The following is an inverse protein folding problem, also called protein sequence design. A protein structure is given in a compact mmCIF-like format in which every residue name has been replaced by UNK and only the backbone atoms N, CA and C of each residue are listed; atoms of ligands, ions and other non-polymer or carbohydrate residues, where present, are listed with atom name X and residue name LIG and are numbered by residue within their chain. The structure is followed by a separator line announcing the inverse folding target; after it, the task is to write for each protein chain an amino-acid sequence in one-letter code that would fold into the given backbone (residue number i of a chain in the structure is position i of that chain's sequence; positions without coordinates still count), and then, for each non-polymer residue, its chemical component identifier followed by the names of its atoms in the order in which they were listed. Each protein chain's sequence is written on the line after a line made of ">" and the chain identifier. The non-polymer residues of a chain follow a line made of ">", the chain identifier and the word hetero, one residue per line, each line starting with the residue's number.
data_IF_025630400993
#
_entry.id   IF_025630400993
#
_cell.length_a   1.000
_cell.length_b   1.000
_cell.length_c   1.000
_cell.angle_alpha   90.00
_cell.angle_beta   90.00
_cell.angle_gamma   90.00
#
_symmetry.space_group_name_H-M   'P 1'
#
loop_
_entity.id
_entity.type
_entity.pdbx_description
1 polymer ?
#
# COMPACT_ATOMS: atom_id res chain seq x y z
N UNK A 1 12.10 10.46 -1.99
CA UNK A 1 12.01 8.94 -2.31
C UNK A 1 13.10 8.19 -1.73
N UNK A 2 13.03 7.64 -1.53
CA UNK A 2 14.13 6.19 -0.71
C UNK A 2 14.21 5.02 -1.64
N UNK A 3 15.04 4.81 -1.44
CA UNK A 3 15.07 3.33 -2.34
C UNK A 3 16.29 2.28 -1.35
N UNK A 4 15.84 1.03 -1.03
CA UNK A 4 17.01 0.41 -0.24
C UNK A 4 16.88 -1.09 -0.64
N UNK A 5 18.69 -1.39 -1.13
CA UNK A 5 18.23 -2.36 -1.20
C UNK A 5 19.26 -3.64 -0.29
N UNK A 6 19.12 -4.86 0.03
CA UNK A 6 19.08 -4.95 1.33
C UNK A 6 19.74 -4.61 2.46
N UNK A 7 19.19 -3.28 2.97
CA UNK A 7 19.58 -2.60 3.98
C UNK A 7 20.61 -1.15 3.91
N UNK A 8 20.69 -0.93 2.06
CA UNK A 8 21.65 -0.35 1.91
C UNK A 8 21.05 0.85 1.18
N UNK A 9 20.78 1.97 1.60
CA UNK A 9 20.58 3.18 0.51
C UNK A 9 21.27 3.41 -0.29
N UNK A 10 21.18 3.12 -1.38
CA UNK A 10 21.18 3.28 -2.95
C UNK A 10 21.06 4.78 -3.33
N UNK A 11 21.12 5.47 -3.05
CA UNK A 11 21.22 6.73 -3.91
C UNK A 11 21.91 7.01 -5.15
N UNK A 12 23.12 6.24 -5.23
CA UNK A 12 23.61 6.59 -6.14
C UNK A 12 23.61 5.15 -7.32
N UNK A 13 22.63 4.16 -7.10
CA UNK A 13 22.46 3.31 -7.64
C UNK A 13 21.42 2.33 -7.92
N UNK A 14 20.09 3.05 -7.26
CA UNK A 14 18.67 2.82 -7.49
C UNK A 14 18.12 2.42 -8.34
N UNK A 15 18.81 2.90 -9.69
CA UNK A 15 18.57 1.99 -10.94
C UNK A 15 19.15 0.93 -11.30
N UNK A 16 20.45 0.47 -10.85
CA UNK A 16 21.03 -1.10 -10.68
C UNK A 16 20.50 -1.82 -9.34
N UNK A 17 20.08 -1.05 -8.41
CA UNK A 17 19.05 -1.94 -7.50
C UNK A 17 17.73 -2.65 -7.93
N UNK A 18 17.00 -1.12 -8.92
CA UNK A 18 15.92 -2.26 -9.36
C UNK A 18 15.83 -2.71 -10.86
N UNK A 19 16.70 -2.54 -11.38
CA UNK A 19 16.91 -3.73 -12.63
C UNK A 19 17.12 -5.23 -11.94
N UNK A 20 18.47 -4.80 -11.01
CA UNK A 20 18.80 -6.58 -10.07
C UNK A 20 17.48 -7.28 -9.40
N UNK A 21 16.43 -6.59 -9.37
CA UNK A 21 14.84 -6.99 -8.42
C UNK A 21 14.38 -7.47 -9.72
N UNK A 22 13.93 -6.43 -10.81
CA UNK A 22 12.98 -6.65 -11.61
C UNK A 22 13.27 -7.43 -12.97
N UNK A 23 15.11 -7.32 -12.74
CA UNK A 23 15.54 -8.23 -14.41
C UNK A 23 14.71 -9.90 -14.01
N UNK A 24 14.62 -10.51 -12.72
CA UNK A 24 14.24 -11.55 -12.25
C UNK A 24 13.32 -12.14 -13.09
N UNK A 25 12.97 -13.39 -12.94
CA UNK A 25 11.95 -14.15 -13.93
C UNK A 25 10.85 -13.91 -13.27
N UNK A 26 9.92 -13.22 -14.19
CA UNK A 26 8.42 -12.58 -13.38
C UNK A 26 7.97 -13.64 -11.89
N UNK A 27 7.46 -14.70 -12.44
CA UNK A 27 7.04 -16.04 -11.76
C UNK A 27 7.82 -15.96 -10.67
N UNK A 28 9.08 -15.02 -10.41
CA UNK A 28 10.16 -15.38 -8.92
C UNK A 28 10.49 -14.40 -8.77
N UNK A 29 9.33 -13.18 -8.79
CA UNK A 29 9.20 -11.55 -7.95
C UNK A 29 7.65 -11.51 -7.38
N UNK A 30 8.04 -11.37 -5.79
CA UNK A 30 6.73 -10.90 -5.21
C UNK A 30 6.83 -9.55 -5.69
N UNK A 31 5.81 -8.93 -5.15
CA UNK A 31 5.30 -7.37 -4.75
C UNK A 31 4.66 -7.12 -3.64
N UNK A 32 4.96 -6.29 -2.53
CA UNK A 32 3.79 -6.03 -1.47
C UNK A 32 3.64 -4.77 -2.02
N UNK A 33 2.96 -4.46 -1.45
CA UNK A 33 1.75 -3.12 -1.68
C UNK A 33 1.54 -2.54 -0.21
N UNK A 34 1.55 -1.79 0.32
CA UNK A 34 1.72 -1.30 2.26
C UNK A 34 0.19 -0.71 2.49
N UNK A 35 0.03 -0.52 3.28
CA UNK A 35 -1.73 0.44 3.55
C UNK A 35 -1.20 1.81 3.83
N UNK A 36 -2.08 2.89 3.36
CA UNK A 36 -1.39 4.18 2.88
C UNK A 36 -2.99 5.06 2.58
N UNK A 37 -4.05 4.42 2.85
CA UNK A 37 -5.28 4.83 2.73
C UNK A 37 -4.97 5.54 1.03
N UNK A 38 -5.73 6.93 0.75
CA UNK A 38 -6.32 7.57 -0.79
C UNK A 38 -4.71 7.60 -0.97
N UNK A 39 -4.17 8.48 -0.40
CA UNK A 39 -2.48 8.61 -0.58
C UNK A 39 -1.92 7.73 -1.48
N UNK A 40 -1.55 6.89 -0.36
CA UNK A 40 -1.12 5.68 -0.54
C UNK A 40 -1.43 4.48 -1.91
N UNK A 41 -2.79 4.71 -2.18
CA UNK A 41 -3.52 4.36 -4.14
C UNK A 41 -2.56 5.01 -5.04
N UNK A 42 -2.33 6.37 -4.52
CA UNK A 42 -2.14 7.38 -5.14
C UNK A 42 -0.14 7.26 -5.44
N UNK A 43 0.51 6.85 -4.35
CA UNK A 43 1.78 6.54 -4.35
C UNK A 43 2.30 5.71 -5.27
N UNK A 44 1.17 3.91 -5.13
CA UNK A 44 1.66 2.68 -5.39
C UNK A 44 1.49 3.02 -6.95
N UNK A 45 0.59 4.10 -7.71
CA UNK A 45 0.48 4.26 -8.97
C UNK A 45 1.68 5.12 -9.31
N UNK A 46 2.11 5.97 -8.96
CA UNK A 46 3.22 6.76 -9.26
C UNK A 46 4.47 5.77 -9.35
N UNK A 47 4.81 4.56 -8.43
CA UNK A 47 5.77 3.82 -8.37
C UNK A 47 5.56 3.04 -9.74
N UNK A 48 4.44 2.44 -9.56
CA UNK A 48 3.90 1.09 -10.95
C UNK A 48 4.27 2.18 -12.41
N UNK A 49 3.72 2.96 -12.52
CA UNK A 49 3.59 3.94 -13.63
C UNK A 49 5.26 4.13 -14.19
N UNK A 50 5.95 4.50 -13.28
CA UNK A 50 7.57 4.94 -12.91
C UNK A 50 7.99 2.99 -13.23
N UNK A 51 7.67 2.53 -12.92
CA UNK A 51 8.32 0.90 -13.26
C UNK A 51 8.41 0.74 -14.82
N UNK A 52 7.05 1.31 -15.26
CA UNK A 52 5.91 0.47 -16.51
C UNK A 52 6.84 1.50 -17.53
N UNK A 53 7.43 2.90 -17.28
CA UNK A 53 8.12 3.68 -18.65
C UNK A 53 9.77 3.77 -18.14
N UNK A 54 9.81 3.09 -17.21
CA UNK A 54 11.59 3.31 -17.08
C UNK A 54 12.72 2.19 -17.79
N UNK A 55 11.53 0.97 -17.24
CA UNK A 55 11.78 -0.46 -17.53
C UNK A 55 10.49 -1.57 -18.41
N UNK A 56 10.06 -0.87 -18.82
CA UNK A 56 8.79 -1.76 -19.51
C UNK A 56 8.27 -3.01 -18.69
N UNK A 57 8.37 -2.69 -17.47
CA UNK A 57 7.91 -3.88 -16.50
C UNK A 57 6.68 -3.81 -16.29
N UNK A 58 5.98 -4.90 -16.47
CA UNK A 58 4.41 -4.88 -16.21
C UNK A 58 4.22 -6.27 -14.70
N UNK A 59 3.39 -5.57 -13.81
CA UNK A 59 3.57 -6.15 -12.55
C UNK A 59 2.40 -7.35 -12.37
N UNK A 60 1.60 -7.35 -13.55
CA UNK A 60 0.99 -8.48 -13.85
C UNK A 60 0.86 -9.29 -14.32
N UNK A 61 2.68 -9.80 -14.56
CA UNK A 61 3.14 -11.34 -14.29
C UNK A 61 3.98 -11.93 -13.10
N UNK A 62 4.11 -10.90 -12.23
CA UNK A 62 4.74 -11.22 -11.09
C UNK A 62 3.97 -12.77 -10.36
N UNK A 63 4.92 -13.43 -9.62
CA UNK A 63 4.62 -14.59 -9.19
C UNK A 63 3.66 -14.77 -8.06
N UNK A 64 3.89 -13.32 -7.11
CA UNK A 64 2.77 -13.63 -5.61
C UNK A 64 2.12 -11.83 -5.84
N UNK A 65 1.61 -11.54 -5.51
CA UNK A 65 1.30 -10.14 -4.92
C UNK A 65 0.81 -10.33 -3.37
N UNK A 66 1.32 -9.21 -2.99
CA UNK A 66 0.66 -9.18 -1.30
C UNK A 66 -0.01 -7.53 -0.96
N UNK A 67 -1.17 -7.29 -0.36
CA UNK A 67 -2.16 -6.47 -0.48
C UNK A 67 -2.03 -5.65 0.86
N UNK A 68 -1.99 -5.06 1.48
CA UNK A 68 -2.65 -4.06 2.76
C UNK A 68 -3.49 -3.09 2.86
N UNK A 69 -4.46 -3.41 3.30
CA UNK A 69 -5.38 -1.78 2.95
C UNK A 69 -5.55 -1.25 1.41
N UNK A 70 -5.29 -0.27 1.63
CA UNK A 70 -5.23 0.44 0.00
C UNK A 70 -4.44 -0.38 -0.86
N UNK A 71 -2.95 -0.99 -0.24
CA UNK A 71 -2.67 -1.67 -0.81
C UNK A 71 -2.94 -2.93 -1.56
N UNK A 72 -4.02 -3.23 -0.62
CA UNK A 72 -4.58 -4.76 -1.06
C UNK A 72 -5.96 -4.25 -1.90
N UNK A 73 -6.60 -2.74 -2.38
CA UNK A 73 -7.23 -2.65 -3.40
C UNK A 73 -6.02 -2.35 -4.98
N UNK A 74 -5.30 -2.16 -4.65
CA UNK A 74 -4.41 -1.95 -5.31
C UNK A 74 -3.73 -3.08 -6.24
N UNK A 75 -3.58 -4.22 -5.23
CA UNK A 75 -2.98 -5.44 -6.06
C UNK A 75 -3.73 -6.25 -6.35
N UNK A 76 -4.89 -5.84 -5.68
CA UNK A 76 -6.38 -6.91 -6.64
C UNK A 76 -6.80 -5.82 -8.07
N UNK A 77 -6.63 -4.77 -8.10
CA UNK A 77 -6.46 -4.25 -9.57
C UNK A 77 -5.47 -4.65 -10.33
N UNK A 78 -4.07 -4.68 -9.89
CA UNK A 78 -3.11 -5.25 -10.68
C UNK A 78 -3.36 -6.72 -11.17
N UNK A 79 -3.92 -7.76 -9.98
CA UNK A 79 -3.98 -8.51 -10.13
C UNK A 79 -5.65 -8.97 -11.34
N UNK A 80 -6.51 -7.89 -11.21
CA UNK A 80 -7.10 -7.98 -12.46
C UNK A 80 -6.80 -7.45 -13.96
N UNK A 81 -5.29 -6.90 -13.49
CA UNK A 81 -4.84 -6.77 -15.18
C UNK A 81 -4.52 -5.09 -15.27
N UNK A 82 -4.82 -4.59 -14.21
CA UNK A 82 -4.92 -3.11 -14.61
C UNK A 82 -3.36 -2.66 -14.66
N UNK A 83 -3.08 -2.11 -15.79
CA UNK A 83 -1.33 -1.30 -15.66
C UNK A 83 -1.56 -0.07 -14.45
N UNK A 84 0.13 0.46 -14.46
CA UNK A 84 0.17 1.98 -13.39
C UNK A 84 -0.56 2.63 -15.15
N UNK A 85 -0.89 2.94 -15.78
CA UNK A 85 -1.64 3.75 -17.06
C UNK A 85 -3.06 3.94 -16.06
N UNK A 86 -3.73 2.40 -16.35
CA UNK A 86 -4.90 2.38 -15.96
C UNK A 86 -5.54 2.72 -14.35
N UNK A 87 -4.59 2.72 -13.61
CA UNK A 87 -4.64 3.09 -11.68
C UNK A 87 -4.61 4.53 -11.53
N UNK A 88 -3.67 5.34 -12.53
CA UNK A 88 -3.51 6.65 -12.61
C UNK A 88 -4.51 7.27 -13.48
N UNK A 89 -5.41 6.29 -14.11
CA UNK A 89 -6.61 7.07 -14.98
C UNK A 89 -8.14 6.67 -13.61
N UNK A 90 -7.61 5.71 -13.13
CA UNK A 90 -8.70 5.27 -11.99
C UNK A 90 -8.88 6.61 -10.38
N UNK A 91 -7.44 6.98 -10.70
CA UNK A 91 -7.24 8.32 -9.47
C UNK A 91 -7.52 9.34 -9.94
N UNK A 92 -7.42 9.31 -11.38
CA UNK A 92 -7.68 11.08 -11.72
C UNK A 92 -9.02 11.35 -11.79
N UNK A 93 -10.07 10.15 -12.07
CA UNK A 93 -10.96 10.42 -12.69
C UNK A 93 -11.34 9.89 -14.27
N UNK A 94 -10.24 10.19 -15.01
CA UNK A 94 -10.31 9.98 -16.25
C UNK A 94 -10.50 8.99 -17.12
N UNK A 95 -11.54 7.70 -16.65
CA UNK A 95 -11.90 6.30 -16.47
C UNK A 95 -11.82 6.31 -17.81
N UNK A 96 -12.22 7.40 -18.89
CA UNK A 96 -12.67 7.01 -20.78
C UNK A 96 -11.25 6.36 -21.40
N UNK A 97 -10.09 6.54 -20.46
CA UNK A 97 -8.78 6.16 -20.97
C UNK A 97 -8.27 4.72 -20.22
N UNK A 98 -9.38 3.92 -19.68
CA UNK A 98 -9.19 2.93 -19.46
C UNK A 98 -8.63 1.56 -20.36
N UNK A 99 -7.95 1.03 -20.33
CA UNK A 99 -7.75 -0.31 -21.58
C UNK A 99 -8.38 -1.00 -20.96
N UNK A 100 -8.90 -2.25 -21.89
CA UNK A 100 -10.03 -2.59 -22.19
C UNK A 100 -10.31 -4.01 -21.02
N UNK A 101 -9.10 -4.20 -20.61
CA UNK A 101 -9.19 -5.25 -19.66
C UNK A 101 -9.41 -4.62 -18.29
N UNK A 102 -9.07 -3.26 -17.84
CA UNK A 102 -9.57 -2.13 -16.62
C UNK A 102 -10.67 -1.99 -16.75
N UNK A 103 -11.65 -1.64 -17.85
CA UNK A 103 -12.98 -1.45 -18.38
C UNK A 103 -14.01 -2.54 -17.86
N UNK A 104 -13.70 -3.68 -17.57
CA UNK A 104 -14.32 -4.48 -17.60
C UNK A 104 -14.85 -5.03 -15.81
N UNK A 105 -13.57 -4.29 -15.08
CA UNK A 105 -13.49 -4.13 -13.46
C UNK A 105 -13.49 -2.52 -12.84
N UNK A 106 -13.66 -2.19 -13.93
CA UNK A 106 -13.97 -0.62 -13.34
C UNK A 106 -14.64 -0.07 -12.18
N UNK A 107 -13.61 0.69 -11.33
CA UNK A 107 -14.14 0.55 -9.88
C UNK A 107 -14.99 1.75 -9.29
N UNK A 108 -15.19 2.18 -10.55
CA UNK A 108 -15.97 3.54 -10.26
C UNK A 108 -15.39 4.54 -9.79
N UNK A 109 -15.85 5.72 -9.80
CA UNK A 109 -14.95 6.71 -8.25
C UNK A 109 -14.51 5.91 -7.46
N UNK A 110 -12.72 5.65 -6.79
CA UNK A 110 -12.84 5.35 -5.87
C UNK A 110 -13.31 6.15 -4.73
N UNK A 111 -13.47 4.91 -3.60
CA UNK A 111 -14.38 5.12 -2.62
C UNK A 111 -13.95 6.47 -1.88
N UNK A 112 -14.62 7.59 -2.05
CA UNK A 112 -14.23 8.29 -0.96
C UNK A 112 -14.26 8.08 0.53
N UNK A 113 -13.65 8.32 1.79
CA UNK A 113 -14.23 8.36 3.12
C UNK A 113 -14.84 9.34 2.93
N UNK A 114 -16.00 9.49 3.51
CA UNK A 114 -17.08 10.70 3.58
C UNK A 114 -16.20 11.84 4.86
N UNK A 115 -15.81 13.49 4.40
CA UNK A 115 -15.12 14.01 5.12
C UNK A 115 -16.05 13.98 6.25
N UNK A 116 -17.39 14.29 6.40
CA UNK A 116 -18.06 14.44 7.72
C UNK A 116 -17.52 13.23 8.70
N UNK A 117 -17.73 12.05 8.06
CA UNK A 117 -17.10 10.94 9.19
C UNK A 117 -15.65 10.84 9.32
N UNK A 118 -14.88 11.52 8.66
CA UNK A 118 -13.59 11.58 9.37
C UNK A 118 -13.29 12.81 9.87
N UNK A 119 -13.47 14.13 9.47
CA UNK A 119 -13.91 15.32 10.43
C UNK A 119 -14.63 14.87 12.18
N UNK A 120 -15.87 14.32 11.59
CA UNK A 120 -16.17 13.40 13.29
C UNK A 120 -15.48 12.42 14.06
N UNK A 121 -14.94 11.53 13.67
CA UNK A 121 -14.22 10.71 14.16
C UNK A 121 -12.70 11.46 14.87
N UNK A 122 -12.16 12.47 14.38
CA UNK A 122 -10.95 13.16 15.18
C UNK A 122 -11.41 14.50 15.52
N UNK A 123 -13.20 15.16 15.54
CA UNK A 123 -13.14 15.65 15.91
C UNK A 123 -14.27 15.54 17.14
N UNK A 124 -14.83 14.22 17.62
CA UNK A 124 -15.13 13.69 18.56
C UNK A 124 -14.72 12.06 19.42
N UNK A 125 -13.46 12.17 19.26
CA UNK A 125 -12.67 11.45 20.01
C UNK A 125 -13.16 11.89 21.38
N UNK A 126 -14.04 11.26 22.30
CA UNK A 126 -14.20 11.86 23.36
C UNK A 126 -12.85 11.86 24.28
N UNK A 127 -12.56 12.88 24.45
CA UNK A 127 -11.23 13.38 24.11
C UNK A 127 -9.45 12.59 25.42
N UNK A 128 -9.75 11.19 25.48
CA UNK A 128 -9.35 11.10 26.16
C UNK A 128 -8.67 9.37 25.38
N UNK A 129 -9.97 8.67 24.19
CA UNK A 129 -9.35 7.48 23.99
C UNK A 129 -8.45 7.66 22.91
N UNK A 130 -8.25 8.41 22.15
CA UNK A 130 -7.15 8.68 20.76
C UNK A 130 -6.02 9.16 21.16
N UNK A 131 -5.96 10.18 22.28
CA UNK A 131 -4.65 10.24 22.91
C UNK A 131 -3.95 8.60 23.80
N UNK A 132 -4.88 8.05 24.42
CA UNK A 132 -4.98 6.71 24.85
C UNK A 132 -4.66 5.76 23.68
N UNK A 133 -4.94 5.20 23.31
CA UNK A 133 -4.90 4.44 21.97
C UNK A 133 -4.11 4.57 21.38
N UNK A 134 -3.10 5.69 20.67
CA UNK A 134 -2.03 6.88 20.14
C UNK A 134 -0.94 6.21 20.86
N UNK A 135 -0.89 6.90 22.42
CA UNK A 135 -0.02 5.89 23.50
C UNK A 135 0.59 4.99 23.62
N UNK A 136 -0.64 3.70 23.28
CA UNK A 136 -0.43 2.22 23.15
C UNK A 136 0.32 1.91 22.10
N UNK A 137 -0.14 2.48 21.15
CA UNK A 137 0.38 2.18 19.46
C UNK A 137 1.89 2.79 20.10
N UNK A 138 2.30 3.50 20.30
CA UNK A 138 3.57 4.29 20.50
C UNK A 138 4.37 3.56 21.63
N UNK A 139 4.45 3.07 22.34
CA UNK A 139 4.29 2.77 23.49
C UNK A 139 4.31 1.02 23.73
N UNK A 140 3.98 0.05 23.17
CA UNK A 140 3.43 -0.86 22.72
C UNK A 140 4.02 -1.82 21.87
N UNK A 141 4.43 -0.90 20.82
CA UNK A 141 4.66 -0.94 18.95
C UNK A 141 3.37 -1.78 18.38
N UNK A 142 2.53 -2.09 19.25
CA UNK A 142 1.03 -3.00 18.43
C UNK A 142 0.17 -2.18 18.43
N UNK A 143 -0.25 -2.28 16.66
CA UNK A 143 -1.45 -1.87 16.53
C UNK A 143 -2.88 -2.06 17.21
N UNK A 144 -2.69 -3.41 17.30
CA UNK A 144 -3.94 -4.25 18.35
C UNK A 144 -4.43 -3.39 19.73
N UNK A 145 -3.79 -2.62 20.32
CA UNK A 145 -4.15 -2.13 21.33
C UNK A 145 -5.03 -0.72 21.30
N UNK A 146 -4.94 -0.12 19.55
CA UNK A 146 -5.51 0.57 19.16
C UNK A 146 -7.62 0.09 19.21
N UNK A 147 -6.92 -1.42 18.62
CA UNK A 147 -8.30 -2.62 18.63
C UNK A 147 -9.53 -2.34 19.69
N UNK A 148 -8.58 -2.03 21.10
CA UNK A 148 -9.44 -2.44 22.52
C UNK A 148 -10.11 -0.83 22.85
N UNK A 149 -10.09 0.36 21.98
CA UNK A 149 -10.22 1.80 22.44
C UNK A 149 -11.42 2.21 21.62
N UNK A 150 -10.91 1.90 19.94
CA UNK A 150 -11.32 2.16 19.28
C UNK A 150 -13.26 1.15 18.98
N UNK A 151 -14.08 1.84 18.95
CA UNK A 151 -15.78 1.22 18.56
C UNK A 151 -15.52 1.09 17.21
N UNK A 152 -16.61 0.29 16.88
CA UNK A 152 -16.95 -0.50 15.56
C UNK A 152 -17.28 0.84 14.75
N UNK A 153 -16.65 0.95 13.63
CA UNK A 153 -17.20 2.17 12.48
C UNK A 153 -18.67 1.66 11.98
N UNK A 154 -19.28 2.47 11.19
CA UNK A 154 -20.75 2.06 10.76
C UNK A 154 -20.54 1.87 9.34
N UNK A 155 -19.83 2.35 8.52
CA UNK A 155 -19.46 2.00 7.05
C UNK A 155 -19.21 0.82 6.39
N UNK A 156 -19.93 0.23 5.69
CA UNK A 156 -19.87 -1.33 5.18
C UNK A 156 -19.02 -0.54 3.85
N UNK A 157 -17.98 -1.32 3.98
CA UNK A 157 -16.58 -0.85 2.62
C UNK A 157 -17.59 -1.88 1.68
N UNK A 158 -17.94 -3.25 1.76
CA UNK A 158 -18.49 -4.56 0.19
C UNK A 158 -19.56 -3.17 -0.30
N UNK A 159 -20.25 -2.48 -0.22
CA UNK A 159 -21.35 -1.19 -0.94
C UNK A 159 -20.50 -0.88 -1.63
N UNK A 160 -19.27 -0.22 -1.21
CA UNK A 160 -18.37 0.53 -1.78
C UNK A 160 -17.83 0.14 -2.93
N UNK A 161 -17.23 -1.38 -2.36
CA UNK A 161 -16.36 -2.26 -3.42
C UNK A 161 -17.29 -3.50 -4.45
N UNK A 162 -18.44 -2.65 -4.75
CA UNK A 162 -19.14 -3.63 -5.34
C UNK A 162 -18.93 -4.04 -6.89
N UNK A 163 -18.11 -3.19 -7.29
CA UNK A 163 -17.49 -3.76 -8.53
C UNK A 163 -16.52 -4.99 -8.55
N UNK A 164 -16.13 -5.57 -7.47
CA UNK A 164 -15.85 -6.64 -6.98
C UNK A 164 -16.96 -7.65 -6.60
N UNK A 165 -18.13 -7.59 -6.20
CA UNK A 165 -18.89 -8.35 -6.56
C UNK A 165 -19.21 -9.60 -7.26
N UNK A 166 -18.93 -11.15 -7.38
CA UNK A 166 -18.97 -11.89 -8.10
C UNK A 166 -17.73 -12.68 -8.71
N UNK A 167 -16.88 -11.52 -8.71
CA UNK A 167 -15.56 -11.92 -9.47
C UNK A 167 -14.80 -12.36 -8.77
N UNK A 168 -14.33 -13.87 -9.75
CA UNK A 168 -13.39 -14.53 -8.96
C UNK A 168 -11.81 -14.20 -9.03
N UNK A 169 -11.53 -14.66 -7.87
CA UNK A 169 -10.22 -14.96 -7.48
C UNK A 169 -9.05 -14.60 -8.71
N UNK A 170 -8.17 -14.02 -9.16
CA UNK A 170 -6.96 -14.04 -9.99
C UNK A 170 -6.40 -15.21 -10.33
N UNK A 171 -6.09 -15.92 -11.52
CA UNK A 171 -5.30 -17.02 -11.36
C UNK A 171 -4.01 -17.09 -10.66
N UNK A 172 -3.73 -16.14 -10.29
CA UNK A 172 -2.05 -15.71 -9.78
C UNK A 172 -1.92 -15.55 -8.47
N UNK A 173 -1.19 -15.69 -7.47
CA UNK A 173 -0.97 -15.61 -5.98
C UNK A 173 -1.36 -14.21 -5.67
N UNK A 174 -2.12 -14.27 -4.68
CA UNK A 174 -3.22 -12.55 -4.28
C UNK A 174 -3.07 -13.18 -2.68
N UNK A 175 -2.24 -12.58 -2.04
CA UNK A 175 -1.90 -12.29 -0.88
C UNK A 175 -2.83 -10.91 -0.12
N UNK A 176 -3.79 -11.29 0.53
CA UNK A 176 -4.69 -10.01 1.39
C UNK A 176 -4.51 -9.87 2.80
N UNK A 177 -3.78 -8.98 3.06
CA UNK A 177 -3.55 -9.16 4.88
C UNK A 177 -4.71 -8.72 5.80
N UNK A 178 -5.43 -9.00 6.55
CA UNK A 178 -6.36 -8.30 7.56
C UNK A 178 -6.05 -8.66 8.82
N UNK A 179 -6.62 -7.76 9.38
CA UNK A 179 -6.54 -8.26 11.30
C UNK A 179 -7.70 -9.13 12.07
N UNK A 180 -7.25 -9.79 12.40
CA UNK A 180 -8.35 -10.84 13.69
C UNK A 180 -8.54 -9.83 14.83
N UNK A 181 -9.76 -9.09 14.64
CA UNK A 181 -10.19 -8.11 15.94
C UNK A 181 -10.22 -8.61 17.56
N UNK A 182 -11.24 -10.06 17.18
CA UNK A 182 -11.01 -10.75 18.88
C UNK A 182 -9.38 -11.56 18.97
N UNK A 183 -8.76 -11.61 17.57
CA UNK A 183 -8.02 -12.66 18.53
C UNK A 183 -6.56 -11.70 17.64
N UNK A 184 -5.94 -10.91 18.18
CA UNK A 184 -5.11 -9.85 17.66
C UNK A 184 -4.13 -10.73 17.45
N UNK A 185 -4.15 -11.02 15.77
CA UNK A 185 -3.52 -11.64 14.91
C UNK A 185 -3.29 -11.32 13.39
N UNK A 186 -2.81 -11.52 12.59
CA UNK A 186 -2.32 -11.34 11.19
C UNK A 186 -3.28 -12.29 10.78
N UNK A 187 -4.20 -11.98 9.95
CA UNK A 187 -5.12 -13.23 9.24
C UNK A 187 -5.01 -12.85 7.33
N UNK A 188 -4.55 -14.02 6.69
CA UNK A 188 -3.85 -13.69 4.95
C UNK A 188 -5.58 -14.15 4.41
N UNK A 189 -6.17 -13.47 3.80
CA UNK A 189 -7.41 -13.99 2.90
C UNK A 189 -6.66 -14.55 1.45
N UNK A 190 -6.46 -15.33 1.17
CA UNK A 190 -6.38 -15.97 -0.19
C UNK A 190 -7.34 -16.96 -1.46
N UNK A 191 -7.05 -17.00 -2.69
CA UNK A 191 -8.05 -18.06 -3.67
C UNK A 191 -8.25 -19.20 -2.34
N UNK A 192 -7.51 -20.23 -2.01
CA UNK A 192 -7.81 -21.13 -1.23
C UNK A 192 -8.73 -20.95 0.19
N UNK A 193 -8.87 -19.94 0.52
CA UNK A 193 -9.59 -19.81 1.21
C UNK A 193 -11.50 -19.50 0.79
N UNK A 194 -12.06 -19.63 2.11
CA UNK A 194 -13.72 -19.36 2.10
C UNK A 194 -13.90 -17.78 1.51
N UNK A 195 -13.13 -16.87 1.65
CA UNK A 195 -13.59 -15.64 1.06
C UNK A 195 -14.22 -14.99 -0.16
N UNK A 196 -15.00 -14.28 0.00
CA UNK A 196 -15.47 -13.48 -1.82
C UNK A 196 -13.62 -12.58 -1.70
N UNK A 197 -13.33 -12.85 -3.14
CA UNK A 197 -12.44 -11.29 -3.33
C UNK A 197 -13.22 -9.75 -2.68
N UNK A 198 -14.14 -9.39 -2.85
CA UNK A 198 -14.84 -8.37 -2.37
C UNK A 198 -14.78 -8.51 -0.92
N UNK A 199 -15.00 -8.88 -0.64
CA UNK A 199 -14.78 -9.24 1.30
C UNK A 199 -13.06 -9.54 1.85
N UNK A 200 -12.49 -10.05 1.12
CA UNK A 200 -11.22 -10.13 1.33
C UNK A 200 -10.62 -8.66 1.26
N UNK A 201 -10.87 -7.87 0.23
CA UNK A 201 -10.16 -6.24 0.15
C UNK A 201 -11.07 -5.65 1.13
N UNK A 202 -12.37 -5.89 1.45
CA UNK A 202 -13.18 -5.20 1.99
C UNK A 202 -12.78 -5.15 4.04
N UNK A 203 -12.48 -6.11 4.09
CA UNK A 203 -11.65 -7.06 5.49
C UNK A 203 -10.52 -6.09 5.45
N UNK A 204 -9.59 -6.43 4.88
CA UNK A 204 -7.87 -5.50 4.56
C UNK A 204 -7.94 -3.89 4.94
N UNK A 205 -9.25 -3.29 4.46
CA UNK A 205 -9.61 -1.73 4.16
C UNK A 205 -10.70 -1.32 5.07
N UNK A 206 -11.09 -2.33 6.30
CA UNK A 206 -11.66 -1.53 7.39
C UNK A 206 -10.87 -1.35 8.28
N UNK A 207 -10.60 -0.03 8.26
CA UNK A 207 -10.39 0.86 9.46
C UNK A 207 -11.17 1.12 10.63
N UNK A 208 -10.56 0.08 11.47
CA UNK A 208 -11.40 0.40 12.95
C UNK A 208 -11.63 1.65 13.54
N UNK A 209 -12.87 2.25 13.88
CA UNK A 209 -13.32 3.15 14.28
C UNK A 209 -13.86 4.12 13.53
N UNK A 210 -14.12 3.16 11.64
CA UNK A 210 -14.38 4.31 10.55
C UNK A 210 -15.45 3.29 9.92
N UNK A 211 -14.91 1.97 9.41
CA UNK A 211 -16.15 1.03 8.96
C UNK A 211 -16.28 -0.12 9.83
N UNK A 212 -17.07 -0.45 9.48
CA UNK A 212 -17.86 -2.01 10.31
C UNK A 212 -16.72 -3.38 10.12
N UNK A 213 -16.71 -4.38 11.12
CA UNK A 213 -15.75 -5.09 10.40
C UNK A 213 -16.35 -6.11 9.56
N UNK A 214 -15.69 -6.95 8.92
CA UNK A 214 -15.92 -7.83 7.86
C UNK A 214 -15.61 -9.07 8.90
N UNK A 215 -17.14 -9.48 8.74
CA UNK A 215 -17.52 -11.31 9.45
C UNK A 215 -17.23 -11.91 8.40
N UNK A 216 -16.39 -13.25 8.94
CA UNK A 216 -15.94 -14.48 7.84
C UNK A 216 -16.09 -14.99 9.29
N UNK A 217 -16.80 -16.25 9.23
CA UNK A 217 -17.11 -17.30 9.64
C UNK A 217 -17.35 -16.92 11.45
N UNK A 218 -16.19 -17.44 12.42
CA UNK A 218 -16.38 -16.92 13.78
C UNK A 218 -15.12 -15.51 14.20
N UNK A 219 -15.23 -14.79 12.77
CA UNK A 219 -13.72 -14.02 12.91
C UNK A 219 -14.79 -12.57 12.63
N UNK A 220 -13.92 -11.41 13.62
CA UNK A 220 -14.54 -9.99 12.85
C UNK A 220 -13.11 -9.31 12.04
N UNK A 221 -13.02 -9.69 10.82
CA UNK A 221 -11.52 -8.80 10.23
C UNK A 221 -11.65 -7.19 10.50
N UNK A 222 -10.57 -6.80 10.45
CA UNK A 222 -10.61 -5.55 10.46
C UNK A 222 -9.24 -5.16 9.49
N UNK A 223 -8.81 -3.68 9.32
CA UNK A 223 -7.58 -3.59 8.30
C UNK A 223 -6.26 -4.02 8.91
N UNK A 224 -5.82 -4.46 7.71
CA UNK A 224 -4.18 -5.44 8.18
C UNK A 224 -3.12 -4.74 8.13
N UNK A 225 -3.46 -3.02 8.41
CA UNK A 225 -2.40 -1.93 8.58
C UNK A 225 -2.53 -2.13 10.77
N UNK A 226 -3.06 -2.99 10.93
CA UNK A 226 -3.28 -2.68 12.88
C UNK A 226 -2.27 -4.00 13.11
N UNK A 227 -2.28 -5.18 12.14
CA UNK A 227 -0.72 -5.78 12.59
C UNK A 227 0.35 -5.03 12.17
N UNK A 228 0.37 -4.99 10.60
CA UNK A 228 1.29 -4.19 10.03
C UNK A 228 1.42 -3.62 8.69
N UNK A 229 1.58 -2.61 8.62
CA UNK A 229 1.33 -1.45 7.45
C UNK A 229 1.89 -2.72 6.03
N UNK A 230 2.87 -2.89 6.40
CA UNK A 230 3.28 -3.77 5.06
C UNK A 230 3.21 -5.34 4.46
N UNK A 231 2.86 -5.99 6.12
CA UNK A 231 3.07 -7.51 5.87
C UNK A 231 3.48 -8.56 5.44
N UNK A 232 4.55 -7.87 4.75
CA UNK A 232 5.67 -8.31 3.23
C UNK A 232 6.38 -9.59 3.51
N UNK A 233 6.69 -10.05 5.62
CA UNK A 233 7.16 -11.25 5.96
C UNK A 233 6.17 -12.62 5.23
N UNK A 234 4.76 -12.03 4.59
CA UNK A 234 4.07 -13.62 4.07
C UNK A 234 4.94 -14.34 2.96
N UNK A 235 5.61 -13.22 2.44
CA UNK A 235 6.38 -13.90 1.23
C UNK A 235 7.89 -14.77 1.67
N UNK A 236 7.89 -14.70 3.22
CA UNK A 236 9.18 -15.21 3.35
C UNK A 236 9.73 -16.82 3.33
N UNK A 237 8.31 -17.84 3.03
CA UNK A 237 8.04 -18.96 3.05
C UNK A 237 8.02 -19.37 1.23
N UNK A 238 7.63 -18.68 0.72
CA UNK A 238 6.92 -18.58 -0.75
C UNK A 238 8.04 -19.24 -1.67
N UNK A 239 7.92 -19.61 -2.74
CA UNK A 239 8.65 -19.76 -3.78
C UNK A 239 8.89 -18.69 -4.60
N UNK A 240 9.64 -17.55 -3.99
CA UNK A 240 9.91 -15.80 -4.71
C UNK A 240 11.40 -15.69 -4.55
N UNK A 241 12.45 -15.34 -5.13
CA UNK A 241 13.49 -14.99 -5.05
C UNK A 241 14.13 -13.37 -4.76
N UNK A 242 13.23 -12.81 -4.98
CA UNK A 242 13.16 -11.16 -4.69
C UNK A 242 11.51 -10.99 -4.66
N UNK A 243 11.81 -9.50 -3.35
CA UNK A 243 10.40 -9.00 -3.41
C UNK A 243 10.71 -7.05 -3.58
N UNK A 244 9.98 -6.92 -4.43
CA UNK A 244 10.11 -5.35 -4.02
C UNK A 244 8.76 -5.00 -3.10
N UNK A 245 8.92 -4.26 -1.91
CA UNK A 245 8.02 -3.25 -1.31
C UNK A 245 8.02 -2.45 -1.28
N UNK A 246 6.59 -1.79 -1.50
CA UNK A 246 5.75 -0.78 -1.87
C UNK A 246 5.80 -0.03 -0.70
N UNK A 247 6.24 1.06 0.50
CA UNK A 247 5.70 1.34 1.65
C UNK A 247 5.30 2.55 1.86
N UNK A 248 4.10 2.89 1.77
CA UNK A 248 3.54 4.26 1.71
C UNK A 248 3.78 5.30 2.88
N UNK A 249 3.82 4.43 3.97
CA UNK A 249 3.62 4.77 5.65
C UNK A 249 4.51 4.83 6.06
N UNK A 250 5.61 3.83 6.15
CA UNK A 250 7.10 4.02 6.44
C UNK A 250 7.92 5.22 5.95
N UNK A 251 7.48 6.35 5.59
CA UNK A 251 8.23 7.61 5.30
C UNK A 251 9.22 8.33 6.16
N UNK A 252 9.76 8.81 6.36
CA UNK A 252 10.74 9.88 7.60
C UNK A 252 10.49 11.32 7.84
N UNK A 253 9.38 11.80 7.00
CA UNK A 253 8.43 12.86 7.58
C UNK A 253 7.63 13.02 7.93
N UNK A 254 6.90 13.64 8.76
CA UNK A 254 4.88 13.67 9.08
C UNK A 254 4.93 15.48 10.01
N UNK A 255 4.05 16.52 9.42
CA UNK A 255 4.04 17.46 10.41
C UNK A 255 3.58 17.27 11.51
N UNK A 256 1.86 16.36 11.06
CA UNK A 256 1.27 15.97 12.18
C UNK A 256 2.13 14.93 13.57
N UNK A 257 1.60 15.06 14.52
CA UNK A 257 1.88 13.79 15.81
C UNK A 257 1.33 12.29 15.73
N UNK A 258 0.36 12.55 14.72
CA UNK A 258 -0.67 11.11 14.40
C UNK A 258 0.55 10.62 13.13
N UNK A 259 0.55 11.26 11.98
CA UNK A 259 1.54 10.77 10.97
C UNK A 259 3.30 10.22 11.47
N UNK A 260 3.55 11.11 12.34
CA UNK A 260 5.15 10.47 12.75
C UNK A 260 4.93 9.60 13.81
N UNK A 261 3.63 9.11 14.41
CA UNK A 261 3.01 7.98 15.32
C UNK A 261 3.04 6.63 14.23
N UNK A 262 2.15 6.86 13.38
CA UNK A 262 2.14 5.87 12.07
C UNK A 262 3.47 5.76 11.15
N UNK A 263 4.28 6.87 11.12
CA UNK A 263 5.26 6.25 10.07
C UNK A 263 6.85 5.79 11.43
N UNK A 264 6.31 5.63 12.31
CA UNK A 264 7.96 4.88 13.59
C UNK A 264 6.95 3.61 13.73
N UNK A 265 5.88 3.24 13.91
CA UNK A 265 4.82 2.01 14.04
C UNK A 265 5.32 1.46 12.49
N UNK A 266 5.22 1.67 11.22
CA UNK A 266 5.24 1.23 9.96
C UNK A 266 7.09 1.65 9.58
N UNK A 267 7.25 1.90 9.63
CA UNK A 267 9.12 2.00 9.57
C UNK A 267 9.86 0.62 10.82
N UNK A 268 9.24 0.25 11.75
CA UNK A 268 9.50 -0.57 12.87
C UNK A 268 8.97 -1.89 11.95
N UNK A 269 7.67 -1.82 11.87
CA UNK A 269 7.51 -3.42 11.03
C UNK A 269 8.18 -3.55 9.60
N UNK A 270 8.08 -2.79 8.90
CA UNK A 270 8.98 -3.25 7.76
C UNK A 270 10.32 -3.85 7.89
N UNK A 271 11.13 -2.90 8.55
CA UNK A 271 12.29 -3.26 9.05
C UNK A 271 12.58 -5.02 9.74
N UNK A 272 12.07 -5.65 10.49
CA UNK A 272 11.46 -6.61 11.15
C UNK A 272 11.23 -7.43 10.22
N UNK A 273 10.53 -6.98 8.94
CA UNK A 273 9.55 -8.33 7.86
C UNK A 273 10.89 -8.36 6.93
N UNK A 274 11.24 -7.16 6.42
CA UNK A 274 12.51 -7.52 5.32
C UNK A 274 13.46 -8.25 6.38
N UNK A 275 14.26 -8.25 7.43
CA UNK A 275 14.88 -8.50 8.04
C UNK A 275 14.50 -10.48 7.79
N UNK A 276 13.15 -10.89 8.19
CA UNK A 276 12.66 -11.91 7.88
C UNK A 276 12.90 -12.85 6.43
N UNK A 277 12.55 -11.72 5.52
CA UNK A 277 12.81 -11.47 4.09
C UNK A 277 14.41 -12.06 3.68
N UNK A 278 15.48 -11.05 4.22
CA UNK A 278 16.19 -11.82 3.91
C UNK A 278 17.06 -12.82 4.85
N UNK A 279 16.37 -13.27 5.65
CA UNK A 279 16.71 -14.43 6.55
C UNK A 279 16.56 -15.87 5.94
N UNK A 280 15.25 -15.63 4.93
CA UNK A 280 14.84 -16.75 4.18
C UNK A 280 15.46 -16.80 2.95
N UNK A 281 16.68 -15.77 2.54
CA UNK A 281 17.34 -15.77 1.15
C UNK A 281 16.78 -14.80 -0.08
N UNK A 282 15.70 -13.66 0.38
CA UNK A 282 15.04 -13.05 -0.33
C UNK A 282 15.94 -12.46 -0.73
N UNK A 283 15.92 -11.30 -1.83
CA UNK A 283 16.60 -10.00 -2.14
C UNK A 283 15.79 -9.51 -1.96
N UNK A 284 15.17 -7.98 -1.32
CA UNK A 284 14.31 -7.05 -1.16
C UNK A 284 15.13 -5.69 -1.59
N UNK A 285 13.71 -5.06 -1.98
CA UNK A 285 14.03 -3.89 -2.29
C UNK A 285 12.87 -2.93 -2.01
N UNK A 286 13.28 -1.68 -1.19
CA UNK A 286 12.14 -1.21 -0.08
C UNK A 286 12.23 0.07 -0.82
N UNK A 287 10.72 0.76 -1.37
CA UNK A 287 10.50 2.00 -1.72
C UNK A 287 9.44 2.76 -0.65
N UNK A 288 9.95 4.14 -0.24
CA UNK A 288 9.48 4.98 0.37
C UNK A 288 9.39 5.89 -0.18
N UNK A 289 7.99 6.97 0.74
CA UNK A 289 8.11 8.28 0.36
C UNK A 289 9.36 8.87 1.56
N UNK A 290 9.88 10.21 1.05
CA UNK A 290 10.67 10.82 2.05
C UNK A 290 10.24 12.62 1.12
N UNK A 291 11.11 13.14 2.77
CA UNK A 291 10.73 14.85 2.89
C UNK A 291 8.90 15.06 2.81
N UNK A 292 9.16 16.35 1.80
CA UNK A 292 7.80 16.57 1.76
C UNK A 292 6.98 15.66 1.16
N UNK A 293 6.80 14.56 0.62
CA UNK A 293 6.10 13.48 -0.38
C UNK A 293 5.73 12.84 0.98
N UNK A 294 6.38 12.51 2.17
CA UNK A 294 6.53 11.60 3.57
C UNK A 294 5.47 12.02 4.03
N UNK A 295 5.40 13.36 4.44
CA UNK A 295 4.71 14.70 4.95
C UNK A 295 3.43 14.58 4.27
N UNK A 296 3.46 14.50 3.45
CA UNK A 296 1.97 14.70 2.37
C UNK A 296 1.08 13.68 2.64
N UNK A 297 1.64 12.37 2.20
CA UNK A 297 0.83 10.93 2.77
C UNK A 297 0.87 10.90 3.89
N UNK A 298 1.85 10.91 4.89
CA UNK A 298 1.35 10.73 6.33
C UNK A 298 -0.02 11.35 6.70
N UNK A 299 -0.09 12.66 6.18
CA UNK A 299 -0.51 13.41 7.02
C UNK A 299 -2.24 13.72 6.96
N UNK A 300 -2.07 12.94 5.23
CA UNK A 300 -3.27 13.10 4.16
C UNK A 300 -3.82 11.62 3.74
N UNK A 301 -3.42 10.73 4.84
CA UNK A 301 -3.76 9.04 4.10
C UNK A 301 -5.14 9.34 4.31
N UNK A 302 -5.79 9.56 5.09
CA UNK A 302 -7.40 9.33 5.83
C UNK A 302 -7.98 10.46 4.82
N UNK A 303 -7.81 11.17 4.67
CA UNK A 303 -8.99 12.88 3.94
C UNK A 303 -8.63 12.72 2.68
N UNK A 304 -8.18 11.68 1.75
CA UNK A 304 -7.83 12.03 0.23
C UNK A 304 -7.01 13.01 -0.28
N UNK A 305 -6.22 13.81 0.15
CA UNK A 305 -5.20 14.42 0.32
C UNK A 305 -5.31 14.66 -1.97
N UNK A 306 -4.18 15.52 -1.89
CA UNK A 306 -3.63 15.87 -3.58
C UNK A 306 -3.57 14.34 -4.13
N UNK A 307 -4.15 13.72 -4.30
CA UNK A 307 -4.13 12.46 -5.31
C UNK A 307 -2.90 12.63 -6.80
N UNK A 308 -3.54 13.61 -7.45
CA UNK A 308 -2.85 14.00 -8.76
C UNK A 308 -1.51 14.13 -8.65
N UNK A 309 -1.54 14.88 -7.74
CA UNK A 309 -0.12 15.24 -7.00
C UNK A 309 0.86 14.97 -6.44
N UNK A 310 0.65 13.77 -5.65
CA UNK A 310 0.87 12.80 -5.49
C UNK A 310 1.62 11.90 -6.48
N UNK A 311 0.69 11.80 -7.53
CA UNK A 311 1.26 10.90 -8.55
C UNK A 311 2.42 11.36 -9.42
N UNK A 312 2.34 12.34 -9.36
CA UNK A 312 3.02 13.19 -10.23
C UNK A 312 4.62 13.33 -9.60
N UNK A 313 4.19 14.01 -7.91
CA UNK A 313 5.69 13.89 -7.50
C UNK A 313 6.33 12.37 -7.20
N UNK A 314 6.15 11.39 -7.09
CA UNK A 314 6.30 10.28 -7.35
C UNK A 314 6.77 9.71 -8.47
N UNK A 315 6.27 10.06 -9.64
CA UNK A 315 6.65 9.59 -10.40
C UNK A 315 7.84 10.70 -11.03
N UNK A 316 8.07 11.62 -10.58
CA UNK A 316 9.12 12.50 -10.68
C UNK A 316 10.26 11.97 -10.32
N UNK A 317 10.11 11.78 -9.02
CA UNK A 317 11.19 11.75 -8.27
C UNK A 317 11.57 9.90 -8.34
N UNK A 318 10.97 8.64 -8.42
CA UNK A 318 11.18 8.24 -9.12
C UNK A 318 12.10 7.76 -10.84
N UNK A 319 11.50 8.70 -11.42
CA UNK A 319 12.72 8.80 -12.68
C UNK A 319 13.58 9.78 -12.48
N UNK A 320 13.63 10.41 -11.51
CA UNK A 320 15.21 10.89 -10.95
C UNK A 320 16.07 9.90 -10.33
N UNK A 321 15.69 8.98 -9.76
CA UNK A 321 16.29 8.08 -9.08
C UNK A 321 16.81 7.12 -10.19
N UNK A 322 16.01 7.01 -10.81
CA UNK A 322 16.04 5.74 -11.79
C UNK A 322 16.74 6.19 -13.77
N UNK A 323 16.82 7.65 -13.31
CA UNK A 323 17.78 8.01 -14.62
C UNK A 323 19.00 7.02 -14.76
N UNK A 324 19.65 7.12 -16.01
CA UNK A 324 21.21 6.34 -16.17
C UNK A 324 21.77 7.72 -15.36
N UNK A 325 23.54 6.80 -14.82
CA UNK A 325 24.49 7.69 -14.40
C UNK A 325 24.71 9.18 -14.99
N UNK A 326 25.30 8.76 -16.50
CA UNK A 326 25.61 9.43 -17.25
C UNK A 326 24.95 10.76 -17.77
N UNK A 327 23.38 11.06 -16.72
CA UNK A 327 22.38 12.13 -17.36
C UNK A 327 22.35 12.80 -16.37
N UNK A 328 23.10 13.07 -15.10
CA UNK A 328 23.40 13.91 -13.93
C UNK A 328 24.27 15.02 -14.18
N UNK A 329 24.56 15.65 -15.30
CA UNK A 329 25.90 16.13 -15.52
C UNK A 329 25.42 16.74 -16.81
N UNK A 330 24.79 17.12 -17.75
CA UNK A 330 24.70 18.22 -18.75
C UNK A 330 23.66 19.44 -18.44
N UNK A 331 24.57 20.31 -18.57
CA UNK A 331 23.81 21.75 -18.55
C UNK A 331 22.77 21.99 -19.50
N UNK A 332 21.33 22.12 -19.01
CA UNK A 332 20.64 22.88 -20.07
C UNK A 332 21.29 24.03 -20.84
N UNK A 333 21.51 23.96 -22.03
CA UNK A 333 21.94 24.60 -22.72
C UNK A 333 20.53 25.56 -23.38
N UNK A 334 20.36 26.72 -22.77
CA UNK A 334 19.13 27.34 -23.31
C UNK A 334 19.65 27.35 -24.86
N UNK A 335 18.68 27.25 -25.51
CA UNK A 335 18.44 27.46 -27.12
C UNK A 335 17.54 28.88 -26.80
N UNK A 336 18.57 29.80 -27.76
CA UNK A 336 18.01 31.20 -27.66
C UNK A 336 17.51 31.46 -29.23
#
# INVERSE_FOLDING_TARGET
>A
MRVELDGHATERSARGAASQVLSRPSARLGVVLGAGGMTGIAFHTGILLSLVREFGWDPSGVGALVGTSAGALTATLVALGFTGHDLAAVVSGSRHTLSETARRHDPGPLPALPEAELSEMFRRPRGRDVPRAMRYLIRRHSGFAVLQVLREGEVDLREQLGFLEGTAWPGRQLLICATDAGRPARHVLERSGMASLQDAVAASCSVPGLMSPVKLDDRALVDGGMSSPTNADVLADEDIDAVLVISPLSGDAADSWVGRACGRFARRQLRAEVKRLRQAGKVVLVVEPAGDLSSTILDASLDGGPLVEIISATTAAMSKLLAPADDIGAPVLNAV
#
